data_IF_653244556044
#
_entry.id   IF_653244556044
#
_cell.length_a   1.000
_cell.length_b   1.000
_cell.length_c   1.000
_cell.angle_alpha   90.00
_cell.angle_beta   90.00
_cell.angle_gamma   90.00
#
_symmetry.space_group_name_H-M   'P 1'
#
loop_
_entity.id
_entity.type
_entity.pdbx_description
1 polymer ?
#
# COMPACT_ATOMS: atom_id res chain seq x y z
N UNK A 1 14.08 15.50 0.01
CA UNK A 1 13.36 14.78 1.03
C UNK A 1 14.58 14.54 2.37
N UNK A 2 14.27 14.59 3.52
CA UNK A 2 15.29 15.09 4.52
C UNK A 2 15.93 13.72 4.68
N UNK A 3 17.05 13.20 4.52
CA UNK A 3 17.97 12.53 4.75
C UNK A 3 18.87 12.60 5.49
N UNK A 4 19.76 11.67 6.48
CA UNK A 4 20.58 11.82 7.19
C UNK A 4 22.05 10.56 6.89
N UNK A 5 22.71 11.13 6.95
CA UNK A 5 24.39 10.11 6.82
C UNK A 5 25.11 9.92 7.57
N UNK A 6 25.79 8.86 7.84
CA UNK A 6 26.77 8.84 9.20
C UNK A 6 27.09 6.99 9.59
N UNK A 7 28.63 7.26 9.65
CA UNK A 7 29.17 5.65 9.66
C UNK A 7 28.67 4.80 8.26
N UNK A 8 28.55 5.52 7.16
CA UNK A 8 28.34 4.33 5.67
C UNK A 8 26.90 3.89 6.10
N UNK A 9 25.79 4.62 6.61
CA UNK A 9 24.55 4.69 6.92
C UNK A 9 23.59 5.84 6.10
N UNK A 10 22.37 5.55 5.85
CA UNK A 10 21.67 6.74 5.14
C UNK A 10 20.24 6.51 5.89
N UNK A 11 19.30 7.60 6.11
CA UNK A 11 18.51 6.97 6.96
C UNK A 11 17.40 8.29 6.01
N UNK A 12 16.57 7.67 5.37
CA UNK A 12 15.31 9.09 4.98
C UNK A 12 14.49 8.93 6.01
N UNK A 13 14.08 10.17 6.34
CA UNK A 13 13.04 10.11 7.32
C UNK A 13 11.56 10.87 7.15
N UNK A 14 11.26 10.55 5.93
CA UNK A 14 10.03 10.75 4.81
C UNK A 14 9.52 9.35 4.83
N UNK A 15 8.33 9.27 4.47
CA UNK A 15 6.98 7.93 4.57
C UNK A 15 7.91 6.69 3.90
N UNK A 16 8.11 5.27 4.16
CA UNK A 16 8.81 4.71 3.70
C UNK A 16 8.11 3.49 3.04
N UNK A 17 6.32 3.87 2.63
CA UNK A 17 5.39 2.85 2.32
C UNK A 17 4.77 3.57 1.21
N UNK A 18 5.18 3.33 -0.18
CA UNK A 18 3.82 3.63 -1.43
C UNK A 18 2.86 2.84 -1.87
N UNK A 19 1.85 3.25 -1.51
CA UNK A 19 0.89 2.89 -2.01
C UNK A 19 0.99 3.35 -3.40
N UNK A 20 -0.71 3.04 -3.79
CA UNK A 20 -1.46 3.90 -5.32
C UNK A 20 -0.14 4.16 -6.13
N UNK A 21 0.97 3.24 -6.68
CA UNK A 21 1.80 3.80 -7.52
C UNK A 21 1.12 4.29 -8.87
N UNK A 22 -0.31 3.78 -9.32
CA UNK A 22 -0.56 4.40 -10.41
C UNK A 22 -0.56 6.39 -10.61
N UNK A 23 -1.17 6.53 -9.97
CA UNK A 23 -1.04 8.03 -9.65
C UNK A 23 0.21 8.80 -9.89
N UNK A 24 1.29 8.23 -8.87
CA UNK A 24 2.49 8.92 -9.43
C UNK A 24 2.87 8.38 -11.01
N UNK A 25 3.23 7.57 -11.85
CA UNK A 25 2.46 7.20 -12.96
C UNK A 25 1.87 8.15 -13.76
N UNK A 26 0.34 8.54 -13.75
CA UNK A 26 -0.08 9.84 -14.20
C UNK A 26 0.43 11.34 -14.05
N UNK A 27 1.32 11.42 -12.86
CA UNK A 27 1.94 12.43 -13.46
C UNK A 27 3.19 12.51 -14.03
N UNK A 28 3.95 11.36 -14.22
CA UNK A 28 4.81 11.41 -15.21
C UNK A 28 4.13 11.15 -16.90
N UNK A 29 3.18 10.52 -16.65
CA UNK A 29 2.21 10.60 -18.01
C UNK A 29 2.02 11.76 -18.46
N UNK A 30 1.24 12.85 -17.87
CA UNK A 30 0.89 14.15 -17.85
C UNK A 30 2.18 15.27 -18.81
N UNK A 31 3.35 14.70 -17.77
CA UNK A 31 4.85 15.74 -18.44
C UNK A 31 4.94 14.72 -19.79
N UNK A 32 4.67 14.03 -20.58
CA UNK A 32 4.76 13.39 -21.48
C UNK A 32 6.19 12.07 -21.29
N UNK A 33 6.33 12.11 -20.20
CA UNK A 33 7.77 10.92 -19.51
C UNK A 33 7.15 9.77 -19.06
N UNK A 34 8.25 8.91 -19.10
CA UNK A 34 7.81 7.35 -18.35
C UNK A 34 8.48 7.70 -16.60
N UNK A 35 7.95 6.59 -16.03
CA UNK A 35 8.57 6.85 -14.82
C UNK A 35 9.52 5.84 -14.46
N UNK A 36 9.35 4.61 -15.42
CA UNK A 36 10.98 3.91 -15.34
C UNK A 36 11.85 4.30 -15.32
N UNK A 37 12.12 5.31 -16.49
CA UNK A 37 13.24 5.84 -16.84
C UNK A 37 13.88 7.15 -15.47
N UNK A 38 12.76 7.32 -14.77
CA UNK A 38 13.70 8.08 -13.35
C UNK A 38 13.62 7.09 -11.73
N UNK A 39 12.62 6.49 -11.67
CA UNK A 39 12.63 5.34 -10.37
C UNK A 39 12.08 4.22 -10.86
N UNK A 40 13.48 3.16 -10.02
CA UNK A 40 12.73 1.79 -10.44
C UNK A 40 11.61 1.47 -8.96
N UNK A 41 10.77 0.83 -8.92
CA UNK A 41 10.12 0.32 -7.50
C UNK A 41 10.42 -0.77 -7.66
N UNK A 42 10.59 -1.90 -6.10
CA UNK A 42 10.80 -2.81 -6.02
C UNK A 42 9.88 -3.45 -5.29
N UNK A 43 8.76 -4.09 -5.19
CA UNK A 43 7.69 -4.81 -4.78
C UNK A 43 8.17 -5.65 -3.28
N UNK A 44 7.71 -5.51 -2.74
CA UNK A 44 7.75 -5.97 -1.50
C UNK A 44 7.08 -6.74 -0.92
N UNK A 45 7.23 -8.25 -0.47
CA UNK A 45 6.19 -9.38 -0.79
C UNK A 45 6.89 -9.97 0.28
N UNK A 46 6.53 -10.53 1.30
CA UNK A 46 4.97 -10.37 2.16
C UNK A 46 5.18 -8.57 2.06
N UNK A 47 3.47 -8.06 2.03
CA UNK A 47 3.58 -7.10 2.55
C UNK A 47 4.23 -6.61 3.79
N UNK A 48 4.16 -7.31 4.71
CA UNK A 48 4.66 -7.36 5.76
C UNK A 48 5.31 -8.46 6.07
N UNK A 49 6.45 -8.85 6.54
CA UNK A 49 7.28 -10.45 6.75
C UNK A 49 6.56 -10.94 7.98
N UNK A 50 6.58 -9.82 9.61
CA UNK A 50 6.19 -10.64 10.49
C UNK A 50 5.32 -8.94 11.52
N UNK A 51 4.09 -9.14 11.53
CA UNK A 51 3.85 -8.57 13.11
C UNK A 51 3.93 -8.68 14.29
N UNK A 52 4.98 -8.79 15.26
CA UNK A 52 4.40 -9.31 16.44
C UNK A 52 3.94 -8.91 17.50
N UNK A 53 2.75 -9.61 18.11
CA UNK A 53 2.30 -9.14 19.37
C UNK A 53 2.87 -9.32 20.72
N UNK A 54 2.85 -8.73 21.72
CA UNK A 54 3.11 -8.73 22.91
C UNK A 54 3.02 -10.23 23.72
N UNK A 55 2.04 -11.04 23.03
CA UNK A 55 1.37 -11.93 23.92
C UNK A 55 2.45 -13.20 22.64
N UNK A 56 2.93 -13.07 22.11
CA UNK A 56 4.00 -13.86 21.37
C UNK A 56 3.53 -14.18 20.07
N UNK A 57 1.95 -13.95 19.82
CA UNK A 57 1.44 -14.00 18.23
C UNK A 57 2.34 -13.16 17.19
N UNK A 58 2.20 -13.71 16.27
CA UNK A 58 2.54 -13.56 15.31
C UNK A 58 1.61 -13.36 13.48
N UNK A 59 1.49 -12.22 13.44
CA UNK A 59 0.69 -12.11 11.81
C UNK A 59 1.64 -11.69 10.87
N UNK A 60 1.46 -12.50 9.96
CA UNK A 60 1.93 -12.48 8.53
C UNK A 60 0.89 -11.59 7.43
N UNK A 61 1.02 -10.23 7.31
CA UNK A 61 0.07 -9.93 5.93
C UNK A 61 0.77 -10.18 4.86
N UNK A 62 -0.46 -10.80 3.80
CA UNK A 62 -0.22 -11.28 2.38
C UNK A 62 -1.66 -10.90 1.97
N UNK A 63 -0.83 -10.93 0.66
CA UNK A 63 -2.03 -10.57 -0.56
C UNK A 63 -2.83 -11.91 -0.53
N UNK A 64 -2.69 -13.17 -0.22
CA UNK A 64 -2.90 -14.39 -0.39
C UNK A 64 -4.19 -14.43 0.76
N UNK A 65 -5.13 -14.69 0.01
CA UNK A 65 -7.00 -14.68 0.49
C UNK A 65 -6.82 -15.54 1.65
N UNK A 66 -6.50 -17.05 1.55
CA UNK A 66 -6.48 -18.31 2.31
C UNK A 66 -5.63 -17.99 3.43
N UNK A 67 -4.58 -17.52 3.00
CA UNK A 67 -3.22 -17.50 4.37
C UNK A 67 -3.70 -16.22 5.15
N UNK A 68 -4.38 -15.31 4.70
CA UNK A 68 -4.49 -13.89 5.59
C UNK A 68 -6.32 -14.96 6.38
N UNK A 69 -7.15 -15.54 5.96
CA UNK A 69 -7.95 -16.10 6.99
C UNK A 69 -7.19 -16.89 7.84
N UNK A 70 -6.21 -17.76 7.32
CA UNK A 70 -5.87 -18.60 8.62
C UNK A 70 -4.87 -17.98 9.09
N UNK A 71 -4.84 -16.80 9.32
CA UNK A 71 -3.93 -16.10 10.47
C UNK A 71 -4.83 -15.45 11.30
N UNK A 72 -5.99 -15.02 10.24
CA UNK A 72 -7.27 -14.48 11.47
C UNK A 72 -7.53 -15.48 12.47
N UNK A 73 -7.91 -16.34 11.13
CA UNK A 73 -8.39 -17.61 12.62
C UNK A 73 -7.60 -18.05 13.85
N UNK A 74 -6.67 -17.70 13.95
CA UNK A 74 -5.50 -18.30 15.03
C UNK A 74 -5.95 -16.86 15.83
N UNK A 75 -6.82 -16.03 15.96
CA UNK A 75 -7.66 -15.16 17.07
C UNK A 75 -8.99 -15.12 16.67
N UNK A 76 -9.56 -15.47 15.60
CA UNK A 76 -10.64 -15.18 15.70
C UNK A 76 -11.27 -16.06 14.62
N UNK A 77 -11.84 -17.61 14.30
CA UNK A 77 -12.52 -18.33 13.04
C UNK A 77 -13.94 -17.30 12.82
N UNK A 78 -14.48 -17.28 13.04
CA UNK A 78 -15.96 -16.15 13.30
C UNK A 78 -15.40 -15.23 12.03
N UNK A 79 -14.34 -14.42 12.57
CA UNK A 79 -13.99 -13.00 11.97
C UNK A 79 -13.55 -14.15 10.87
N UNK A 80 -12.73 -14.76 10.39
CA UNK A 80 -12.10 -15.34 9.70
C UNK A 80 -12.86 -16.02 8.43
N UNK A 81 -14.37 -16.04 8.73
CA UNK A 81 -15.33 -16.71 7.89
C UNK A 81 -16.02 -14.89 6.84
N UNK A 82 -15.45 -14.25 8.01
CA UNK A 82 -16.28 -12.78 7.19
C UNK A 82 -14.97 -11.68 6.49
N UNK A 83 -13.92 -12.49 6.55
CA UNK A 83 -12.72 -11.60 5.78
C UNK A 83 -13.31 -11.13 4.58
N UNK A 84 -13.54 -11.80 3.90
CA UNK A 84 -14.05 -11.43 2.69
C UNK A 84 -15.21 -10.90 2.44
N UNK A 85 -16.20 -10.74 2.80
CA UNK A 85 -17.48 -9.47 2.87
C UNK A 85 -16.96 -8.35 3.40
N UNK A 86 -16.12 -8.14 4.23
CA UNK A 86 -15.51 -6.54 5.02
C UNK A 86 -14.35 -6.77 3.83
N UNK A 87 -13.19 -7.38 2.91
CA UNK A 87 -12.92 -6.62 1.97
C UNK A 87 -13.89 -6.65 0.75
N UNK A 88 -14.58 -7.16 0.37
CA UNK A 88 -15.99 -6.43 -0.78
C UNK A 88 -16.47 -5.06 -0.25
N UNK A 89 -17.02 -5.11 1.11
CA UNK A 89 -17.53 -3.41 1.49
C UNK A 89 -16.41 -2.47 1.61
N UNK A 90 -14.82 -2.55 1.73
CA UNK A 90 -13.94 -1.96 2.03
C UNK A 90 -13.43 -1.36 0.47
N UNK A 91 -13.63 -2.38 -0.70
CA UNK A 91 -13.67 -1.95 -2.00
C UNK A 91 -14.39 -0.73 -2.82
N UNK A 92 -15.96 -1.10 -1.73
CA UNK A 92 -16.82 -0.23 -2.25
C UNK A 92 -17.00 1.24 -1.68
N UNK A 93 -16.32 0.93 -0.19
CA UNK A 93 -16.19 2.13 0.24
C UNK A 93 -14.74 2.97 -0.38
N UNK A 94 -13.39 2.38 -0.96
CA UNK A 94 -13.00 2.88 -1.16
C UNK A 94 -13.08 3.18 -2.70
N UNK A 95 -14.19 2.58 -3.88
CA UNK A 95 -14.24 2.92 -4.76
C UNK A 95 -15.44 5.05 -4.77
N UNK A 96 -16.11 4.61 -3.85
CA UNK A 96 -16.67 5.51 -3.61
C UNK A 96 -15.74 6.90 -3.40
N UNK A 97 -14.92 7.09 -1.81
CA UNK A 97 -14.00 7.72 -2.02
C UNK A 97 -13.27 8.33 -3.20
N UNK A 98 -12.81 7.31 -4.07
CA UNK A 98 -12.00 7.60 -5.07
C UNK A 98 -12.31 8.80 -6.02
N UNK A 99 -13.49 8.65 -6.19
CA UNK A 99 -14.75 9.87 -7.06
C UNK A 99 -14.31 11.25 -6.75
N UNK A 100 -14.27 11.13 -5.06
CA UNK A 100 -14.98 12.25 -4.39
C UNK A 100 -13.58 13.40 -4.11
N UNK A 101 -12.13 12.49 -3.61
CA UNK A 101 -10.84 12.62 -3.08
C UNK A 101 -9.77 12.76 -4.11
N UNK A 102 -9.97 12.07 -4.91
CA UNK A 102 -8.64 11.54 -5.96
C UNK A 102 -9.30 12.04 -7.53
N UNK A 103 -10.17 13.02 -7.88
CA UNK A 103 -10.50 13.54 -9.05
C UNK A 103 -8.97 14.02 -9.55
N UNK A 104 -8.70 13.60 -10.60
CA UNK A 104 -7.15 14.47 -11.66
C UNK A 104 -7.19 16.08 -11.81
N UNK A 105 -7.05 16.82 -11.16
CA UNK A 105 -6.62 17.83 -11.08
C UNK A 105 -5.59 18.08 -11.98
N UNK A 106 -4.68 16.84 -12.63
CA UNK A 106 -3.36 16.81 -13.08
C UNK A 106 -4.26 17.18 -15.28
N UNK A 107 -5.43 17.51 -15.17
CA UNK A 107 -6.03 17.56 -16.76
C UNK A 107 -6.55 19.07 -16.67
N UNK A 108 -6.37 19.53 -15.73
CA UNK A 108 -7.07 21.34 -15.80
C UNK A 108 -5.86 22.16 -16.16
N UNK A 109 -4.86 22.00 -16.04
CA UNK A 109 -3.50 22.52 -16.49
C UNK A 109 -3.54 23.13 -18.31
N UNK A 110 -4.73 22.66 -18.68
CA UNK A 110 -4.96 23.24 -20.59
C UNK A 110 -6.09 23.49 -20.67
N UNK A 111 -6.39 24.97 -20.21
CA UNK A 111 -6.98 25.72 -20.56
C UNK A 111 -6.32 27.66 -20.45
#
# INVERSE_FOLDING_TARGET
>A
MQRHHGAGYSFDLGPSTITMKTYFEEVFTACHRRMEDYVTFYPISPLTKKNFFPDGHTVEFTPNMEQMESQIAAFSPEDAKQYRAFLQESKALFSKGRGAVFKSSVIELEG
#
